data_IF_926646837957
#
_entry.id   IF_926646837957
#
_cell.length_a   1.000
_cell.length_b   1.000
_cell.length_c   1.000
_cell.angle_alpha   90.00
_cell.angle_beta   90.00
_cell.angle_gamma   90.00
#
_symmetry.space_group_name_H-M   'P 1'
#
loop_
_entity.id
_entity.type
_entity.pdbx_description
1 polymer ?
#
# COMPACT_ATOMS: atom_id res chain seq x y z
N UNK A 1 6.53 -10.74 -12.39
CA UNK A 1 5.53 -10.52 -12.44
C UNK A 1 4.50 -9.24 -13.06
N UNK A 2 3.39 -9.77 -13.80
CA UNK A 2 2.75 -8.58 -14.34
C UNK A 2 1.35 -7.37 -14.10
N UNK A 3 1.49 -6.97 -13.43
CA UNK A 3 0.07 -6.22 -13.23
C UNK A 3 -0.07 -5.27 -14.06
N UNK A 4 -1.69 -4.81 -14.87
CA UNK A 4 -1.90 -3.92 -15.27
C UNK A 4 -2.69 -2.78 -14.66
N UNK A 5 -3.04 -2.82 -13.82
CA UNK A 5 -3.93 -2.17 -12.63
C UNK A 5 -4.02 -2.26 -11.78
N UNK A 6 -3.80 -1.62 -10.47
CA UNK A 6 -4.64 -1.77 -9.07
C UNK A 6 -5.68 -1.15 -8.99
N UNK A 7 -6.45 -1.95 -8.58
CA UNK A 7 -8.23 -1.62 -8.54
C UNK A 7 -8.53 -0.73 -7.34
N UNK A 8 -9.04 0.59 -6.72
CA UNK A 8 -9.33 0.25 -5.33
C UNK A 8 -10.61 1.31 -5.49
N UNK A 9 -11.72 1.01 -4.85
CA UNK A 9 -13.20 2.31 -4.71
C UNK A 9 -12.73 3.04 -4.44
N UNK A 10 -13.55 3.83 -4.17
CA UNK A 10 -13.43 5.62 -4.11
C UNK A 10 -13.43 5.60 -2.15
N UNK A 11 -14.60 4.42 -1.40
CA UNK A 11 -14.25 4.62 -0.39
C UNK A 11 -12.86 3.66 0.44
N UNK A 12 -12.31 3.24 -0.26
CA UNK A 12 -11.44 2.96 0.30
C UNK A 12 -10.29 3.62 -0.12
N UNK A 13 -10.27 5.01 -0.92
CA UNK A 13 -9.50 5.49 -1.40
C UNK A 13 -9.15 6.57 0.21
N UNK A 14 -10.83 6.72 0.28
CA UNK A 14 -11.06 7.70 1.41
C UNK A 14 -10.59 7.51 2.87
N UNK A 15 -10.73 5.63 2.75
CA UNK A 15 -10.34 5.34 4.36
C UNK A 15 -8.76 5.70 4.53
N UNK A 16 -8.40 5.63 3.25
CA UNK A 16 -6.80 5.60 3.39
C UNK A 16 -6.54 7.04 3.50
N UNK A 17 -7.21 7.71 3.04
CA UNK A 17 -6.32 9.38 2.82
C UNK A 17 -6.79 9.43 4.88
N UNK A 18 -7.31 9.15 5.51
CA UNK A 18 -8.26 9.62 6.43
C UNK A 18 -7.17 8.57 7.30
N UNK A 19 -6.69 7.60 7.08
CA UNK A 19 -5.34 6.68 8.21
C UNK A 19 -4.40 7.94 7.92
N UNK A 20 -4.07 8.52 6.68
CA UNK A 20 -2.68 9.18 6.33
C UNK A 20 -3.27 10.76 7.27
N UNK A 21 -3.94 11.22 6.87
CA UNK A 21 -4.27 12.30 8.20
C UNK A 21 -4.26 12.35 9.51
N UNK A 22 -4.94 11.15 10.34
CA UNK A 22 -4.82 10.52 11.19
C UNK A 22 -3.18 10.36 12.34
N UNK A 23 -2.24 10.22 11.04
CA UNK A 23 -1.27 10.02 11.19
C UNK A 23 -0.08 10.62 11.21
N UNK A 24 -0.97 11.92 10.61
CA UNK A 24 0.28 12.93 10.10
C UNK A 24 0.56 13.57 11.05
N UNK A 25 2.06 14.33 11.40
CA UNK A 25 3.05 14.00 10.10
C UNK A 25 4.01 13.11 9.65
N UNK A 26 3.52 11.50 10.53
CA UNK A 26 3.98 10.11 10.15
C UNK A 26 3.87 9.70 9.04
N UNK A 27 4.49 8.65 8.59
CA UNK A 27 3.73 7.88 7.50
C UNK A 27 2.69 7.14 8.20
N UNK A 28 1.64 6.54 7.48
CA UNK A 28 0.68 5.56 7.50
C UNK A 28 0.96 4.63 7.21
N UNK A 29 0.45 3.66 7.42
CA UNK A 29 0.86 2.15 6.90
C UNK A 29 -0.72 1.42 6.79
N UNK A 30 -0.66 0.30 5.68
CA UNK A 30 -1.91 -0.40 5.36
C UNK A 30 -1.44 -1.49 4.98
N UNK A 31 -2.09 -2.56 4.74
CA UNK A 31 -2.11 -4.04 4.00
C UNK A 31 -3.15 -3.70 3.49
N UNK A 32 -3.52 -4.10 2.17
CA UNK A 32 -4.34 -4.46 1.06
C UNK A 32 -4.67 -5.54 0.98
N UNK A 33 -5.95 -6.31 0.87
CA UNK A 33 -6.11 -7.62 0.76
C UNK A 33 -7.13 -7.70 -0.47
N UNK A 34 -6.89 -8.06 -1.53
CA UNK A 34 -7.61 -8.74 -2.67
C UNK A 34 -7.68 -9.73 -3.80
N UNK A 35 -7.36 -10.12 -4.88
CA UNK A 35 -7.95 -10.67 -5.97
C UNK A 35 -7.19 -10.32 -7.01
N UNK A 36 -6.11 -11.02 -7.71
CA UNK A 36 -5.79 -10.53 -9.28
C UNK A 36 -7.17 -11.73 -10.17
N UNK A 37 -7.19 -10.56 -10.78
CA UNK A 37 -8.19 -11.12 -12.58
C UNK A 37 -7.45 -10.68 -13.12
N UNK A 38 -6.94 -11.09 -14.53
CA UNK A 38 -6.83 -11.02 -15.78
C UNK A 38 -5.30 -9.83 -15.82
N UNK A 39 -4.73 -10.25 -14.48
CA UNK A 39 -3.36 -9.30 -14.48
C UNK A 39 -3.88 -7.85 -13.59
N UNK A 40 -5.50 -7.87 -13.01
CA UNK A 40 -5.52 -6.57 -12.63
C UNK A 40 -5.80 -6.85 -11.20
N UNK A 41 -5.04 -6.43 -9.88
CA UNK A 41 -5.30 -6.33 -8.88
C UNK A 41 -6.00 -5.71 -8.04
N UNK A 42 -7.54 -6.64 -7.87
CA UNK A 42 -8.25 -5.69 -7.19
C UNK A 42 -8.49 -5.88 -5.98
N UNK A 43 -8.58 -4.92 -5.14
CA UNK A 43 -8.50 -4.50 -3.77
C UNK A 43 -9.79 -4.61 -3.09
N UNK A 44 -10.19 -5.48 -2.17
CA UNK A 44 -11.11 -5.94 -1.80
C UNK A 44 -11.24 -5.71 0.06
N UNK A 45 -10.53 -5.13 1.02
CA UNK A 45 -10.20 -4.87 2.08
C UNK A 45 -9.04 -4.00 2.21
N UNK A 46 -9.26 -3.20 3.34
CA UNK A 46 -8.31 -2.64 3.61
C UNK A 46 -8.39 -3.08 5.07
N UNK A 47 -6.67 -3.20 5.25
CA UNK A 47 -6.35 -3.68 6.86
C UNK A 47 -5.51 -2.64 7.15
N UNK A 48 -5.91 -1.60 8.01
CA UNK A 48 -5.05 -0.04 8.55
C UNK A 48 -4.05 -0.75 9.31
N UNK A 49 -2.96 -0.82 9.43
CA UNK A 49 -1.81 -1.19 10.83
C UNK A 49 -1.33 0.29 11.24
N UNK A 50 -0.50 -0.45 12.21
CA UNK A 50 0.20 0.75 13.20
C UNK A 50 1.29 1.33 12.24
N UNK A 51 2.36 2.48 12.33
CA UNK A 51 3.72 2.38 11.74
C UNK A 51 4.65 2.45 13.05
N UNK A 52 5.13 1.14 13.53
CA UNK A 52 5.11 1.51 15.04
C UNK A 52 7.19 2.25 14.79
N UNK A 53 7.76 2.80 13.89
CA UNK A 53 8.46 3.67 14.02
C UNK A 53 8.01 5.15 14.20
N UNK A 54 7.07 5.57 14.09
CA UNK A 54 6.42 7.02 14.19
C UNK A 54 7.07 7.94 13.58
N UNK A 55 7.44 7.78 12.64
CA UNK A 55 8.60 8.36 11.69
C UNK A 55 7.75 9.34 10.33
N UNK A 56 8.19 10.48 10.19
CA UNK A 56 7.36 10.81 8.61
C UNK A 56 8.24 10.46 7.71
N UNK A 57 9.22 9.57 8.05
CA UNK A 57 9.76 9.39 6.25
C UNK A 57 10.40 7.48 6.29
N UNK A 58 9.60 6.84 7.26
CA UNK A 58 9.63 5.33 7.28
C UNK A 58 8.48 5.07 8.29
N UNK A 59 8.52 3.71 7.53
CA UNK A 59 7.40 2.83 8.73
C UNK A 59 7.78 1.33 8.54
N UNK A 60 7.43 0.89 9.81
CA UNK A 60 7.07 -0.59 9.83
C UNK A 60 6.12 -1.00 9.95
N UNK A 61 5.61 -2.25 10.11
CA UNK A 61 4.45 -2.87 10.36
C UNK A 61 5.03 -4.13 11.12
N UNK A 62 4.00 -4.12 13.04
CA UNK A 62 4.97 -5.18 13.67
C UNK A 62 4.80 -6.78 13.12
N UNK A 63 5.97 -7.71 13.46
CA UNK A 63 5.23 -8.77 12.71
C UNK A 63 4.17 -9.24 13.51
N UNK A 64 3.75 -9.11 14.27
CA UNK A 64 2.38 -9.18 15.36
C UNK A 64 1.12 -9.53 14.20
N UNK A 65 1.23 -7.64 13.61
CA UNK A 65 -0.09 -7.26 12.75
C UNK A 65 0.35 -7.80 11.20
N UNK A 66 1.47 -7.87 10.87
CA UNK A 66 1.47 -8.93 9.55
C UNK A 66 1.10 -10.44 10.26
N UNK A 67 0.87 -10.70 10.28
CA UNK A 67 1.21 -12.20 11.01
C UNK A 67 -0.70 -12.23 11.25
N UNK A 68 -1.14 -11.50 11.95
CA UNK A 68 -2.90 -11.35 11.71
C UNK A 68 -3.46 -10.99 10.14
N UNK A 69 -2.63 -10.10 9.63
CA UNK A 69 -3.26 -9.99 8.39
C UNK A 69 -3.36 -11.03 7.60
N UNK A 70 -1.93 -11.91 7.45
CA UNK A 70 -2.00 -12.88 6.56
C UNK A 70 -2.97 -14.21 6.74
N UNK A 71 -3.28 -14.62 7.97
CA UNK A 71 -4.14 -15.40 8.90
C UNK A 71 -5.54 -15.09 8.46
N UNK A 72 -5.85 -13.20 8.45
CA UNK A 72 -7.00 -12.42 8.17
C UNK A 72 -8.10 -13.04 6.77
N UNK A 73 -6.23 -12.57 5.89
CA UNK A 73 -6.86 -12.71 4.22
C UNK A 73 -7.25 -14.02 4.04
N UNK A 74 -6.24 -15.18 4.42
CA UNK A 74 -6.41 -16.67 4.16
C UNK A 74 -7.74 -16.87 4.74
N UNK A 75 -8.86 -16.49 5.66
CA UNK A 75 -9.95 -17.04 6.44
C UNK A 75 -10.69 -16.48 5.66
N UNK A 76 -10.45 -15.27 4.98
CA UNK A 76 -11.38 -14.25 3.80
C UNK A 76 -11.46 -14.90 2.78
N UNK A 77 -10.42 -15.57 1.99
CA UNK A 77 -10.53 -16.36 0.93
C UNK A 77 -9.69 -14.95 0.05
N UNK A 78 -9.01 -13.81 0.57
CA UNK A 78 -8.07 -13.29 -0.19
C UNK A 78 -6.52 -13.02 0.17
N UNK A 79 -6.19 -12.59 -1.08
CA UNK A 79 -4.44 -12.24 -0.88
C UNK A 79 -4.43 -11.59 -0.74
N UNK A 80 -2.87 -11.08 0.48
CA UNK A 80 -2.31 -9.82 0.76
C UNK A 80 -2.08 -9.42 -0.68
N UNK A 81 -2.17 -8.44 -1.04
CA UNK A 81 -2.48 -8.25 -2.62
C UNK A 81 -1.74 -6.70 -2.88
N UNK A 82 -1.61 -5.83 -1.96
CA UNK A 82 -0.44 -4.53 -2.37
C UNK A 82 0.05 -4.32 -0.48
N UNK A 83 0.72 -3.65 -0.67
CA UNK A 83 1.16 -2.97 0.90
C UNK A 83 0.89 -1.30 0.51
N UNK A 84 0.52 -0.47 1.41
CA UNK A 84 -0.07 0.94 1.75
C UNK A 84 0.78 1.58 2.51
N UNK A 85 1.36 3.13 1.75
CA UNK A 85 1.71 3.95 3.11
C UNK A 85 1.57 5.23 2.03
N UNK A 86 1.68 6.20 3.37
CA UNK A 86 1.64 7.62 2.71
C UNK A 86 2.60 8.60 2.72
N UNK A 87 3.36 9.13 2.19
CA UNK A 87 4.28 10.32 2.07
C UNK A 87 3.62 12.43 2.25
N UNK A 88 3.61 12.08 3.94
CA UNK A 88 3.11 13.16 4.23
C UNK A 88 3.95 14.50 4.15
N UNK A 89 4.06 15.01 2.94
CA UNK A 89 5.23 16.42 2.56
C UNK A 89 6.04 15.91 1.51
N UNK A 90 5.84 14.75 0.51
CA UNK A 90 6.36 14.38 -0.33
C UNK A 90 5.83 13.71 -1.33
N UNK A 91 6.52 13.77 -2.54
CA UNK A 91 5.88 13.01 -3.69
C UNK A 91 5.42 11.20 -3.70
N UNK A 92 5.04 11.19 -4.22
CA UNK A 92 4.28 9.74 -4.10
C UNK A 92 4.95 9.02 -4.96
N UNK A 93 6.23 9.10 -4.77
CA UNK A 93 7.48 8.37 -5.51
C UNK A 93 7.88 7.15 -4.35
N UNK A 94 8.69 6.02 -4.96
CA UNK A 94 9.36 5.60 -3.56
C UNK A 94 10.58 5.78 -2.84
N UNK A 95 11.30 6.08 -1.69
CA UNK A 95 12.65 6.32 -1.13
C UNK A 95 13.31 5.54 -1.41
N UNK A 96 14.61 5.40 -1.32
CA UNK A 96 15.52 4.75 -1.12
C UNK A 96 15.60 3.65 -0.59
N UNK A 97 14.68 3.93 0.80
CA UNK A 97 14.68 2.51 2.00
C UNK A 97 13.55 1.87 1.33
N UNK A 98 12.30 2.58 0.44
CA UNK A 98 11.08 1.86 0.12
C UNK A 98 11.97 0.84 -0.36
N UNK A 99 12.24 1.13 -1.54
CA UNK A 99 12.70 0.02 -2.76
C UNK A 99 13.34 -1.12 -2.13
N UNK A 100 14.49 -1.12 -1.36
CA UNK A 100 15.04 -2.05 -0.61
C UNK A 100 13.73 -3.22 0.02
N UNK A 101 12.70 -2.31 0.60
CA UNK A 101 11.75 -3.40 1.07
C UNK A 101 10.56 -3.82 -0.11
N UNK A 102 10.98 -3.04 -1.11
CA UNK A 102 9.92 -3.30 -1.81
C UNK A 102 10.85 -5.05 -3.14
N UNK A 103 11.96 -5.08 -2.97
CA UNK A 103 12.70 -6.27 -3.91
C UNK A 103 12.15 -7.36 -2.89
N UNK A 104 12.10 -7.24 -1.83
CA UNK A 104 11.76 -8.14 -0.43
C UNK A 104 10.33 -8.70 -0.89
N UNK A 105 9.19 -7.68 -1.19
CA UNK A 105 7.79 -7.70 -1.09
C UNK A 105 7.32 -7.41 -2.52
N UNK A 106 7.92 -8.23 -3.19
CA UNK A 106 7.33 -8.14 -5.04
C UNK A 106 5.63 -8.13 -4.77
N UNK A 107 4.83 -7.45 -4.22
CA UNK A 107 3.73 -6.91 -4.53
C UNK A 107 3.48 -5.49 -5.07
N UNK A 108 2.42 -4.85 -5.34
CA UNK A 108 2.06 -3.17 -5.87
C UNK A 108 2.38 -2.50 -3.91
N UNK A 109 3.23 -1.72 -4.23
CA UNK A 109 3.44 -0.44 -3.30
C UNK A 109 2.25 0.60 -3.88
N UNK A 110 1.04 0.83 -2.91
CA UNK A 110 0.37 2.16 -3.10
C UNK A 110 1.01 3.24 -2.59
N UNK A 111 0.97 4.75 -2.89
CA UNK A 111 1.53 5.47 -2.29
C UNK A 111 0.75 7.05 -1.78
N UNK A 112 0.33 7.41 -0.99
CA UNK A 112 -0.57 8.61 -0.89
C UNK A 112 0.24 9.57 -0.92
N UNK A 113 0.31 10.20 -1.84
CA UNK A 113 0.77 12.11 -1.21
C UNK A 113 0.01 13.24 -0.79
N UNK A 114 0.09 13.80 0.11
CA UNK A 114 -0.76 14.74 0.40
C UNK A 114 -0.27 16.20 0.00
N UNK A 115 0.72 16.15 -1.08
CA UNK A 115 1.21 17.71 -2.16
C UNK A 115 0.10 17.61 -2.90
N UNK A 116 -0.35 16.12 -3.66
CA UNK A 116 -0.88 16.67 -4.91
C UNK A 116 -2.09 15.92 -4.82
N UNK A 117 -2.72 15.33 -3.48
CA UNK A 117 -3.67 14.68 -2.84
C UNK A 117 -3.76 13.28 -4.35
N UNK A 118 -2.72 12.67 -4.10
CA UNK A 118 -2.90 11.40 -5.24
C UNK A 118 -2.46 10.48 -4.86
N UNK A 119 -2.94 9.25 -5.47
CA UNK A 119 -2.21 8.12 -5.35
C UNK A 119 -1.66 7.16 -6.39
N UNK A 120 -0.64 7.17 -6.44
CA UNK A 120 0.33 6.39 -7.30
C UNK A 120 0.79 5.06 -7.29
N UNK A 121 0.97 3.75 -7.51
CA UNK A 121 1.57 2.17 -7.51
C UNK A 121 2.61 2.19 -8.17
N UNK A 122 3.66 1.42 -7.26
CA UNK A 122 4.82 0.43 -8.21
C UNK A 122 5.02 -0.70 -7.62
N UNK A 123 5.56 -1.47 -8.63
CA UNK A 123 6.45 -2.91 -8.69
C UNK A 123 7.66 -2.67 -8.43
N UNK A 124 8.09 -3.83 -7.62
CA UNK A 124 9.73 -3.44 -8.14
C UNK A 124 10.23 -5.01 -8.86
N UNK A 125 10.68 -4.97 -10.16
CA UNK A 125 10.66 -6.42 -10.92
C UNK A 125 11.96 -5.87 -11.56
N UNK A 126 13.36 -6.58 -10.89
CA UNK A 126 14.65 -6.18 -11.81
C UNK A 126 14.72 -4.15 -11.57
N UNK A 127 13.60 -3.64 -12.07
CA UNK A 127 13.38 -2.38 -11.88
C UNK A 127 12.10 -1.57 -11.41
N UNK A 128 11.95 -0.40 -10.94
CA UNK A 128 10.45 0.17 -10.41
C UNK A 128 9.88 0.31 -11.80
N UNK A 129 8.70 -0.25 -11.57
CA UNK A 129 7.70 -0.52 -12.56
C UNK A 129 6.42 0.45 -12.34
N UNK A 130 6.08 1.32 -12.77
CA UNK A 130 4.91 1.93 -12.51
C UNK A 130 3.78 1.40 -12.82
N UNK A 131 2.62 1.21 -11.55
CA UNK A 131 1.40 0.32 -11.90
C UNK A 131 -0.03 1.38 -12.07
N UNK A 132 -0.61 1.36 -13.08
CA UNK A 132 -1.91 2.69 -13.01
C UNK A 132 -2.51 2.42 -11.73
N UNK A 133 -3.08 3.44 -10.83
CA UNK A 133 -4.29 2.79 -10.12
C UNK A 133 -5.81 3.45 -10.73
N UNK A 134 -6.40 2.34 -10.76
CA UNK A 134 -8.08 2.93 -10.77
C UNK A 134 -8.66 2.52 -9.72
N UNK A 135 -9.57 3.89 -9.81
CA UNK A 135 -10.14 4.15 -8.89
C UNK A 135 -12.06 4.47 -8.92
N UNK A 136 -12.51 3.36 -8.93
CA UNK A 136 -14.21 3.21 -9.13
C UNK A 136 -15.07 3.90 -8.10
#
# INVERSE_FOLDING_TARGET
MKVKNIVLTKDQTDILKQHSEKNSPNEACAILFGKTEDDNVIIKEVFLTKNIEDSPVNFTISPEELIFAYSKAERENLDVSAIFHSHPGSVAYPSTTDKKFMEINPVPWVIFSNIHDEFKAYIYDLDLVPVPVKIL
#
